data_IF_329642050487
#
_entry.id   IF_329642050487
#
_cell.length_a   1.000
_cell.length_b   1.000
_cell.length_c   1.000
_cell.angle_alpha   90.00
_cell.angle_beta   90.00
_cell.angle_gamma   90.00
#
_symmetry.space_group_name_H-M   'P 1'
#
loop_
_entity.id
_entity.type
_entity.pdbx_description
1 polymer ?
#
# COMPACT_ATOMS: atom_id res chain seq x y z
N UNK A 1 2.65 11.50 -8.30
CA UNK A 1 3.51 10.84 -9.07
C UNK A 1 4.89 10.74 -8.37
N UNK A 2 5.10 9.97 -7.25
CA UNK A 2 6.34 9.94 -6.45
C UNK A 2 6.91 8.63 -6.58
N UNK A 3 8.31 9.52 -7.63
CA UNK A 3 9.21 8.42 -8.13
C UNK A 3 10.10 7.79 -7.09
N UNK A 4 9.68 6.84 -6.71
CA UNK A 4 10.90 6.04 -5.56
C UNK A 4 12.12 6.47 -6.04
N UNK A 5 13.13 6.81 -5.83
CA UNK A 5 14.50 7.55 -6.40
C UNK A 5 15.46 5.90 -5.47
N UNK A 6 16.19 5.03 -6.16
CA UNK A 6 16.43 3.68 -5.81
C UNK A 6 18.26 4.44 -5.27
N UNK A 7 18.27 5.07 -4.08
CA UNK A 7 19.67 5.57 -3.50
C UNK A 7 19.44 5.53 -2.20
N UNK A 8 20.32 4.66 -1.39
CA UNK A 8 20.63 4.57 -0.12
C UNK A 8 19.48 3.29 0.57
N UNK A 9 19.91 2.15 0.27
CA UNK A 9 19.56 0.78 0.55
C UNK A 9 20.93 -0.18 0.84
N UNK A 10 21.73 0.77 1.13
CA UNK A 10 23.16 -0.37 1.10
C UNK A 10 23.89 -0.17 2.50
N UNK A 11 23.05 -0.80 3.47
CA UNK A 11 23.81 -1.06 4.77
C UNK A 11 22.65 -1.97 5.63
N UNK A 12 22.67 -3.03 5.30
CA UNK A 12 22.25 -4.11 6.46
C UNK A 12 21.62 -5.47 5.47
N UNK A 13 22.96 -6.50 5.43
CA UNK A 13 22.59 -7.95 5.03
C UNK A 13 23.17 -8.68 3.57
N UNK A 14 24.01 -9.56 4.19
CA UNK A 14 24.66 -10.35 3.36
C UNK A 14 24.46 -10.34 1.61
N UNK A 15 24.80 -10.22 0.99
CA UNK A 15 24.55 -10.50 -0.52
C UNK A 15 24.40 -12.11 -0.37
N UNK A 16 23.59 -12.55 -0.66
CA UNK A 16 23.24 -14.07 -1.03
C UNK A 16 22.26 -14.63 -1.58
N UNK A 17 22.79 -15.64 -2.37
CA UNK A 17 21.56 -15.86 -3.80
C UNK A 17 20.50 -17.10 -2.77
N UNK A 18 19.01 -16.75 -3.47
CA UNK A 18 18.20 -17.33 -2.38
C UNK A 18 17.02 -18.07 -3.36
N UNK A 19 16.88 -18.92 -3.51
CA UNK A 19 15.79 -19.98 -3.97
C UNK A 19 14.58 -20.46 -3.44
N UNK A 20 13.83 -20.01 -3.63
CA UNK A 20 12.63 -20.50 -2.94
C UNK A 20 11.88 -21.17 -4.05
N UNK A 21 11.53 -22.60 -3.46
CA UNK A 21 10.70 -23.63 -4.96
C UNK A 21 9.42 -24.26 -4.16
N UNK A 22 8.08 -23.35 -5.05
CA UNK A 22 7.03 -23.58 -4.43
C UNK A 22 6.56 -23.35 -2.78
N UNK A 23 7.61 -22.75 -1.80
CA UNK A 23 7.28 -21.99 -0.84
C UNK A 23 5.89 -21.35 -0.50
N UNK A 24 5.82 -21.33 0.63
CA UNK A 24 4.22 -19.84 0.68
C UNK A 24 4.66 -18.97 0.57
N UNK A 25 4.10 -17.95 0.30
CA UNK A 25 3.91 -16.42 0.24
C UNK A 25 4.26 -15.85 2.13
N UNK A 26 3.47 -16.12 2.19
CA UNK A 26 3.65 -15.58 3.72
C UNK A 26 4.86 -15.67 4.54
N UNK A 27 5.50 -17.37 4.42
CA UNK A 27 6.16 -17.70 5.07
C UNK A 27 7.61 -16.99 4.88
N UNK A 28 7.62 -17.21 3.22
CA UNK A 28 8.91 -16.03 2.88
C UNK A 28 8.77 -15.03 2.88
N UNK A 29 7.64 -14.25 3.14
CA UNK A 29 7.90 -12.89 3.59
C UNK A 29 8.40 -12.44 4.73
N UNK A 30 7.71 -13.53 5.86
CA UNK A 30 7.85 -13.63 7.54
C UNK A 30 9.54 -14.03 7.38
N UNK A 31 10.12 -14.71 6.97
CA UNK A 31 11.61 -14.93 6.69
C UNK A 31 12.04 -13.88 6.39
N UNK A 32 12.06 -13.04 5.35
CA UNK A 32 12.77 -11.76 4.67
C UNK A 32 12.59 -10.49 5.61
N UNK A 33 11.51 -10.40 6.60
CA UNK A 33 11.16 -9.55 7.91
C UNK A 33 12.33 -9.51 8.64
N UNK A 34 12.64 -10.91 9.30
CA UNK A 34 13.40 -11.49 10.12
C UNK A 34 15.25 -11.25 9.99
N UNK A 35 14.64 -11.59 8.76
CA UNK A 35 16.10 -11.39 8.06
C UNK A 35 16.57 -9.70 7.98
N UNK A 36 15.93 -9.06 7.26
CA UNK A 36 15.91 -7.72 7.43
C UNK A 36 15.85 -7.17 8.66
N UNK A 37 15.37 -7.58 9.74
CA UNK A 37 15.10 -7.17 11.12
C UNK A 37 14.15 -6.16 11.12
N UNK A 38 13.18 -6.27 10.09
CA UNK A 38 12.16 -5.36 10.30
C UNK A 38 10.74 -5.95 10.81
N UNK A 39 9.93 -4.91 11.72
CA UNK A 39 8.53 -5.53 12.05
C UNK A 39 7.72 -4.91 11.00
N UNK A 40 7.04 -6.43 10.59
CA UNK A 40 5.89 -6.64 9.81
C UNK A 40 4.78 -7.73 9.82
N UNK A 41 4.16 -7.32 9.36
CA UNK A 41 2.65 -8.35 9.45
C UNK A 41 1.91 -8.27 7.97
N UNK A 42 2.08 -9.97 8.14
CA UNK A 42 1.12 -10.38 6.98
C UNK A 42 -0.41 -10.92 6.98
N UNK A 43 -0.91 -10.09 6.40
CA UNK A 43 -2.41 -10.18 6.56
C UNK A 43 -2.69 -12.24 6.15
N UNK A 44 -3.55 -12.40 6.74
CA UNK A 44 -3.94 -14.06 6.72
C UNK A 44 -4.90 -14.63 5.01
N UNK A 45 -4.81 -13.88 4.30
CA UNK A 45 -5.29 -13.70 3.08
C UNK A 45 -4.46 -13.55 1.85
N UNK A 46 -2.92 -13.29 2.00
CA UNK A 46 -1.85 -13.62 1.40
C UNK A 46 -1.70 -15.05 1.24
N UNK A 47 -2.32 -15.31 0.59
CA UNK A 47 -2.48 -17.23 0.09
C UNK A 47 -1.62 -17.45 -0.85
N UNK A 48 -0.80 -18.61 -1.19
CA UNK A 48 -0.36 -19.10 -2.53
C UNK A 48 1.37 -19.06 -2.69
N UNK A 49 1.41 -19.80 -3.52
CA UNK A 49 3.38 -20.33 -3.13
C UNK A 49 3.79 -19.47 -4.35
N UNK A 50 4.93 -19.72 -3.94
CA UNK A 50 6.55 -18.46 -5.13
C UNK A 50 6.93 -19.50 -4.98
N UNK A 51 7.46 -19.18 -6.56
CA UNK A 51 8.82 -20.27 -7.19
C UNK A 51 9.95 -18.88 -7.77
N UNK A 52 11.13 -18.73 -7.42
CA UNK A 52 12.06 -17.55 -7.65
C UNK A 52 13.61 -17.64 -7.21
N UNK A 53 14.46 -17.67 -7.95
CA UNK A 53 15.68 -17.29 -7.73
C UNK A 53 16.07 -15.76 -7.96
N UNK A 54 16.78 -15.21 -6.67
CA UNK A 54 17.29 -14.26 -6.43
C UNK A 54 18.95 -14.16 -6.42
N UNK A 55 19.31 -13.00 -6.81
CA UNK A 55 20.95 -13.57 -6.71
C UNK A 55 21.06 -11.87 -6.22
N UNK A 56 22.19 -11.55 -5.80
CA UNK A 56 22.57 -10.41 -5.14
C UNK A 56 21.48 -9.10 -4.37
N UNK A 57 20.45 -9.72 -4.03
CA UNK A 57 19.59 -9.06 -3.66
C UNK A 57 19.28 -8.78 -2.15
N UNK A 58 18.82 -7.66 -1.10
CA UNK A 58 18.85 -7.42 -0.05
C UNK A 58 17.50 -8.08 0.41
N UNK A 59 16.86 -8.34 2.08
CA UNK A 59 16.44 -9.11 2.28
C UNK A 59 14.91 -7.90 1.86
N UNK A 60 14.94 -6.78 1.76
CA UNK A 60 14.11 -5.88 1.85
C UNK A 60 13.78 -5.88 0.26
N UNK A 61 14.81 -5.53 -0.74
CA UNK A 61 14.47 -5.83 -2.25
C UNK A 61 13.47 -6.88 -2.26
N UNK A 62 14.17 -8.63 -1.87
CA UNK A 62 13.55 -9.30 -2.11
C UNK A 62 11.55 -9.37 -1.77
N UNK A 63 11.79 -9.14 -0.49
CA UNK A 63 10.27 -8.39 -0.36
C UNK A 63 9.25 -7.58 -1.71
N UNK A 64 10.19 -6.52 -1.64
CA UNK A 64 9.77 -5.66 -2.63
C UNK A 64 9.39 -6.25 -3.25
N UNK A 65 9.79 -7.47 -4.39
CA UNK A 65 9.99 -7.91 -5.97
C UNK A 65 8.77 -8.95 -5.35
N UNK A 66 8.83 -9.67 -4.30
CA UNK A 66 7.65 -10.25 -4.11
C UNK A 66 6.30 -9.78 -4.39
N UNK A 67 6.43 -8.90 -3.30
CA UNK A 67 4.88 -8.13 -3.75
C UNK A 67 4.74 -7.48 -4.86
N UNK A 68 5.08 -6.95 -5.81
CA UNK A 68 5.19 -6.29 -7.14
C UNK A 68 4.28 -7.65 -8.07
N UNK A 69 5.43 -9.10 -7.58
CA UNK A 69 5.04 -9.94 -8.20
C UNK A 69 3.96 -10.27 -8.16
N UNK A 70 3.39 -10.43 -7.01
CA UNK A 70 1.84 -11.14 -6.49
C UNK A 70 1.05 -10.23 -6.32
N UNK A 71 1.05 -9.02 -6.82
CA UNK A 71 0.37 -8.10 -6.70
C UNK A 71 -0.34 -7.64 -5.70
N UNK A 72 0.30 -7.62 -4.45
CA UNK A 72 0.05 -7.19 -3.44
C UNK A 72 0.37 -5.89 -3.05
N UNK A 73 -0.09 -5.00 -2.20
CA UNK A 73 0.30 -4.12 -0.85
C UNK A 73 1.00 -4.08 0.00
N UNK A 74 1.94 -3.05 0.03
CA UNK A 74 2.84 -3.19 1.35
C UNK A 74 2.63 -1.87 1.63
N UNK A 75 1.57 -1.60 2.91
CA UNK A 75 1.94 -0.14 3.07
C UNK A 75 2.26 0.11 4.55
N UNK A 76 3.45 0.86 4.83
CA UNK A 76 4.23 1.79 6.39
C UNK A 76 2.99 2.43 6.98
N UNK A 77 3.16 2.04 8.20
CA UNK A 77 2.29 2.89 9.17
C UNK A 77 3.65 2.59 10.01
N UNK A 78 4.15 4.02 10.85
CA UNK A 78 5.32 4.26 11.57
C UNK A 78 6.29 3.69 11.47
N UNK A 79 6.84 2.18 11.84
CA UNK A 79 7.80 1.25 12.56
C UNK A 79 7.45 -0.17 11.44
N UNK A 80 6.55 -0.67 11.48
CA UNK A 80 5.73 -1.34 10.90
C UNK A 80 5.13 -1.87 9.42
N UNK A 81 5.80 -2.85 8.91
CA UNK A 81 5.52 -3.37 7.01
C UNK A 81 4.24 -3.92 6.67
N UNK A 82 3.05 -3.31 6.51
CA UNK A 82 1.45 -4.47 6.73
C UNK A 82 1.71 -4.83 4.75
N UNK A 83 1.77 -6.10 4.69
CA UNK A 83 1.11 -6.87 3.27
C UNK A 83 -0.39 -7.40 3.40
N UNK A 84 -0.37 -7.05 2.36
CA UNK A 84 -2.01 -7.27 2.22
C UNK A 84 -2.53 -7.15 0.91
N UNK A 85 -3.30 -8.10 0.43
CA UNK A 85 -3.95 -8.43 -1.05
C UNK A 85 -4.42 -7.18 -1.10
N UNK A 86 -4.95 -6.97 -2.93
CA UNK A 86 -5.33 -6.00 -3.69
C UNK A 86 -6.43 -6.08 -3.06
N UNK A 87 -7.47 -7.35 -2.96
CA UNK A 87 -9.07 -7.09 -2.41
C UNK A 87 -9.32 -6.80 -1.15
N UNK A 88 -8.03 -7.26 -0.21
CA UNK A 88 -8.53 -6.60 1.11
C UNK A 88 -8.12 -5.21 1.20
N UNK A 89 -7.35 -4.38 0.84
CA UNK A 89 -7.19 -2.82 0.38
C UNK A 89 -8.97 -2.31 0.08
N UNK A 90 -9.64 -3.11 -1.13
CA UNK A 90 -10.91 -2.27 -0.99
C UNK A 90 -11.97 -2.53 0.01
N UNK A 91 -11.31 -3.85 1.01
CA UNK A 91 -12.56 -3.91 1.82
C UNK A 91 -11.68 -3.15 3.24
N UNK A 92 -10.98 -2.43 3.33
CA UNK A 92 -10.75 -1.89 4.48
C UNK A 92 -11.86 -0.94 4.76
N UNK A 93 -12.05 -0.77 6.49
CA UNK A 93 -13.61 0.36 6.32
C UNK A 93 -12.98 1.72 6.06
N UNK A 94 -13.65 1.61 5.18
CA UNK A 94 -14.10 3.39 4.22
C UNK A 94 -14.55 4.36 5.22
N UNK A 95 -13.77 4.91 6.03
CA UNK A 95 -14.34 6.65 6.72
C UNK A 95 -15.56 6.85 5.65
N UNK A 96 -16.35 7.97 5.77
CA UNK A 96 -16.74 9.10 5.66
C UNK A 96 -16.38 10.03 5.94
N UNK A 97 -16.33 11.12 5.19
CA UNK A 97 -15.84 12.37 5.31
C UNK A 97 -16.50 13.94 4.61
N UNK A 98 -16.44 14.56 4.72
CA UNK A 98 -17.20 15.29 4.37
C UNK A 98 -16.27 17.23 4.30
N UNK A 99 -15.86 17.78 3.28
CA UNK A 99 -15.42 18.92 3.05
C UNK A 99 -16.55 19.89 2.53
N UNK A 100 -16.31 21.37 3.20
CA UNK A 100 -17.46 22.12 2.76
C UNK A 100 -15.99 23.48 2.22
N UNK A 101 -16.13 23.79 1.06
CA UNK A 101 -15.27 24.98 0.19
C UNK A 101 -15.91 26.18 0.66
N UNK A 102 -14.66 26.58 0.93
CA UNK A 102 -15.35 28.47 1.21
C UNK A 102 -14.68 28.93 0.32
N UNK A 103 -14.09 28.46 -0.50
CA UNK A 103 -13.26 29.68 -1.72
C UNK A 103 -13.10 28.93 -3.02
N UNK A 104 -13.92 27.68 -3.26
CA UNK A 104 -14.04 27.06 -4.79
C UNK A 104 -15.11 26.53 -4.30
N UNK A 105 -16.27 26.08 -5.71
CA UNK A 105 -17.17 25.66 -6.02
C UNK A 105 -16.84 24.01 -5.89
N UNK A 106 -17.68 22.69 -5.08
CA UNK A 106 -17.63 21.55 -4.58
C UNK A 106 -17.26 21.13 -6.39
N UNK A 107 -18.70 21.26 -7.10
CA UNK A 107 -18.77 21.16 -8.60
C UNK A 107 -17.27 20.59 -8.96
N UNK A 108 -16.30 21.94 -9.42
CA UNK A 108 -15.18 22.03 -9.86
C UNK A 108 -14.41 20.99 -9.28
N UNK A 109 -14.60 20.61 -8.04
CA UNK A 109 -12.84 19.80 -7.32
C UNK A 109 -13.37 18.90 -7.22
N UNK A 110 -14.94 18.72 -7.43
CA UNK A 110 -15.55 16.87 -7.55
C UNK A 110 -14.21 15.59 -8.47
N UNK A 111 -13.78 16.08 -9.78
CA UNK A 111 -13.42 15.37 -10.93
C UNK A 111 -11.74 15.26 -10.14
N UNK A 112 -10.86 16.17 -9.61
CA UNK A 112 -10.09 16.01 -8.92
C UNK A 112 -9.83 15.23 -7.46
N UNK A 113 -10.52 15.37 -6.99
CA UNK A 113 -10.73 14.50 -5.68
C UNK A 113 -11.38 13.09 -6.21
N UNK A 114 -12.12 12.79 -6.84
CA UNK A 114 -12.29 11.46 -7.30
C UNK A 114 -11.31 11.00 -8.11
N UNK A 115 -10.61 11.51 -8.55
CA UNK A 115 -8.82 11.42 -9.17
C UNK A 115 -8.24 10.59 -8.30
N UNK A 116 -7.98 10.80 -6.89
CA UNK A 116 -7.46 10.64 -5.84
C UNK A 116 -7.59 9.72 -5.00
N UNK A 117 -8.63 9.65 -4.83
CA UNK A 117 -9.91 8.66 -4.00
C UNK A 117 -9.36 7.07 -4.47
N UNK A 118 -8.85 6.21 -3.46
CA UNK A 118 -8.32 4.81 -3.40
C UNK A 118 -9.80 4.00 -2.91
N UNK A 119 -10.89 4.38 -2.47
CA UNK A 119 -12.11 3.86 -2.43
C UNK A 119 -12.67 3.42 -3.89
N UNK A 120 -12.63 4.29 -4.55
CA UNK A 120 -13.26 4.11 -6.27
C UNK A 120 -14.86 4.20 -5.78
N UNK A 121 -14.77 4.80 -4.95
CA UNK A 121 -16.57 5.49 -4.51
C UNK A 121 -16.93 6.53 -5.22
N UNK A 122 -17.66 7.66 -6.09
CA UNK A 122 -18.00 8.44 -6.54
C UNK A 122 -18.31 9.68 -5.22
N UNK A 123 -17.16 10.53 -5.27
CA UNK A 123 -17.78 11.70 -4.39
C UNK A 123 -19.29 12.13 -4.55
N UNK A 124 -19.90 12.38 -3.50
CA UNK A 124 -21.20 12.85 -3.86
C UNK A 124 -21.29 14.40 -3.59
N UNK A 125 -21.90 15.34 -4.29
CA UNK A 125 -21.12 16.97 -4.43
C UNK A 125 -22.92 17.36 -3.07
N UNK A 126 -22.63 18.60 -2.62
CA UNK A 126 -23.85 19.05 -1.83
C UNK A 126 -23.55 20.87 -2.53
N UNK A 127 -24.41 20.92 -3.37
CA UNK A 127 -24.18 22.04 -4.22
C UNK A 127 -24.66 23.50 -3.19
N UNK A 128 -25.82 23.21 -2.64
CA UNK A 128 -26.52 24.14 -1.76
C UNK A 128 -25.40 24.69 -0.43
N UNK A 129 -25.31 23.55 -0.12
CA UNK A 129 -23.68 23.94 1.09
C UNK A 129 -22.58 24.14 0.52
N UNK A 130 -22.48 23.48 -0.24
CA UNK A 130 -20.77 23.66 -1.22
C UNK A 130 -19.86 22.16 -0.17
N UNK A 131 -20.27 21.65 -0.26
CA UNK A 131 -19.95 20.35 0.44
C UNK A 131 -19.26 19.10 -0.12
N UNK A 132 -18.68 18.54 -0.57
CA UNK A 132 -18.53 17.64 -0.86
C UNK A 132 -18.36 16.20 -0.02
N UNK A 133 -18.73 14.63 0.46
CA UNK A 133 -19.37 13.87 0.76
C UNK A 133 -18.52 12.93 -0.22
N UNK A 134 -17.19 12.16 0.33
CA UNK A 134 -16.12 11.01 0.08
C UNK A 134 -16.14 10.04 1.28
N UNK A 135 -15.79 8.73 0.66
CA UNK A 135 -15.49 8.13 0.91
C UNK A 135 -13.76 7.36 1.70
N UNK A 136 -13.09 7.19 1.95
CA UNK A 136 -11.80 7.04 1.94
C UNK A 136 -11.24 6.29 2.91
N UNK A 137 -10.46 5.53 2.87
CA UNK A 137 -9.65 4.39 3.48
C UNK A 137 -8.51 5.30 4.52
N UNK A 138 -8.40 5.06 5.62
CA UNK A 138 -7.64 5.83 6.92
C UNK A 138 -6.42 6.01 6.36
N UNK A 139 -5.89 5.09 5.37
CA UNK A 139 -4.38 5.89 4.96
C UNK A 139 -4.07 6.74 4.13
N UNK A 140 -5.48 7.36 3.26
CA UNK A 140 -5.16 7.79 1.99
C UNK A 140 -6.46 9.21 3.02
N UNK A 141 -7.07 9.04 3.54
CA UNK A 141 -8.17 10.23 3.86
C UNK A 141 -6.76 11.72 4.31
N UNK A 142 -6.14 11.44 5.37
CA UNK A 142 -4.98 12.49 5.42
C UNK A 142 -3.99 13.10 4.25
N UNK A 143 -4.13 12.45 3.14
CA UNK A 143 -3.94 13.05 1.77
C UNK A 143 -5.10 14.17 0.86
N UNK A 144 -6.28 13.84 1.27
CA UNK A 144 -7.26 14.33 0.61
C UNK A 144 -7.52 15.61 1.12
N UNK A 145 -7.60 16.08 2.61
CA UNK A 145 -7.67 17.02 3.61
C UNK A 145 -7.03 18.24 3.29
#
# INVERSE_FOLDING_TARGET
TTTIEPDNLTENGGVGVREFQGDDVGQVLRLLARQAKINMVVSEAVTGTVTMRLEDVTALQATAIIVKAKNLFMDKIDNVYYIKTGAERTAEPTESDSYQFSYSRAKDTAPLIASQLASKDPPQVDERTNTIFFRETRGNIDNIR
#
